data_IF_585564339830
#
_entry.id   IF_585564339830
#
_cell.length_a   1.000
_cell.length_b   1.000
_cell.length_c   1.000
_cell.angle_alpha   90.00
_cell.angle_beta   90.00
_cell.angle_gamma   90.00
#
_symmetry.space_group_name_H-M   'P 1'
#
loop_
_entity.id
_entity.type
_entity.pdbx_description
1 polymer ?
#
# COMPACT_ATOMS: atom_id res chain seq x y z
N UNK A 1 -1.18 -24.54 -12.87
CA UNK A 1 0.45 -24.23 -11.83
C UNK A 1 -0.56 -22.82 -10.96
N UNK A 2 -1.07 -22.17 -12.38
CA UNK A 2 -1.02 -19.93 -11.81
C UNK A 2 -2.55 -19.85 -11.12
N UNK A 3 -2.81 -20.60 -10.73
CA UNK A 3 -4.22 -20.53 -9.68
C UNK A 3 -3.44 -20.92 -8.34
N UNK A 4 -2.07 -21.05 -8.15
CA UNK A 4 -1.41 -21.76 -7.05
C UNK A 4 -0.48 -20.62 -6.77
N UNK A 5 -0.30 -19.85 -8.29
CA UNK A 5 0.43 -18.69 -7.64
C UNK A 5 -0.18 -17.21 -7.19
N UNK A 6 -1.32 -17.14 -7.74
CA UNK A 6 -2.01 -16.09 -7.12
C UNK A 6 -2.49 -16.46 -5.79
N UNK A 7 -2.90 -17.46 -5.24
CA UNK A 7 -3.11 -17.93 -3.64
C UNK A 7 -1.50 -17.65 -3.10
N UNK A 8 -1.09 -18.02 -3.20
CA UNK A 8 0.75 -18.14 -2.61
C UNK A 8 0.74 -16.66 -3.06
N UNK A 9 0.87 -15.80 -3.79
CA UNK A 9 1.11 -14.61 -3.38
C UNK A 9 -0.03 -13.89 -2.39
N UNK A 10 -1.34 -14.36 -2.43
CA UNK A 10 -1.97 -13.63 -1.34
C UNK A 10 -1.45 -13.72 0.07
N UNK A 11 -1.17 -15.36 0.16
CA UNK A 11 -0.52 -15.75 1.14
C UNK A 11 0.93 -14.75 1.49
N UNK A 12 1.51 -14.76 0.68
CA UNK A 12 2.82 -13.34 1.13
C UNK A 12 2.46 -12.15 1.63
N UNK A 13 1.15 -11.65 0.95
CA UNK A 13 0.41 -10.56 0.72
C UNK A 13 0.09 -10.62 2.71
N UNK A 14 -0.78 -11.32 3.17
CA UNK A 14 -1.32 -12.05 4.37
C UNK A 14 0.10 -11.58 5.35
N UNK A 15 0.96 -12.52 5.09
CA UNK A 15 2.15 -12.50 6.15
C UNK A 15 2.87 -10.76 6.14
N UNK A 16 2.50 -10.04 4.97
CA UNK A 16 3.28 -8.76 5.12
C UNK A 16 2.03 -7.86 6.00
N UNK A 17 1.12 -7.94 5.74
CA UNK A 17 -0.01 -6.98 6.95
C UNK A 17 -0.10 -7.63 8.00
N UNK A 18 0.24 -8.63 8.28
CA UNK A 18 0.41 -9.49 9.77
C UNK A 18 1.50 -9.22 9.80
N UNK A 19 3.23 -8.34 9.75
CA UNK A 19 4.01 -8.33 9.54
C UNK A 19 3.84 -6.87 10.70
N UNK A 20 3.42 -6.16 9.24
CA UNK A 20 3.16 -4.86 9.80
C UNK A 20 1.97 -4.47 10.99
N UNK A 21 1.23 -4.97 10.68
CA UNK A 21 0.28 -5.21 12.27
C UNK A 21 1.02 -5.93 13.53
N UNK A 22 1.95 -6.84 13.85
CA UNK A 22 2.71 -7.21 14.50
C UNK A 22 3.35 -5.82 15.15
N UNK A 23 3.83 -5.31 13.92
CA UNK A 23 4.95 -3.82 14.57
C UNK A 23 4.35 -2.92 15.30
N UNK A 24 2.99 -2.80 14.53
CA UNK A 24 2.01 -1.61 15.24
C UNK A 24 1.55 -2.49 16.84
N UNK A 25 0.92 -3.54 16.79
CA UNK A 25 0.68 -3.90 18.24
C UNK A 25 2.44 -4.02 19.35
N UNK A 26 2.88 -4.43 19.07
CA UNK A 26 4.33 -4.25 19.81
C UNK A 26 4.70 -2.82 20.35
N UNK A 27 4.39 -2.05 19.03
CA UNK A 27 4.95 -0.91 19.65
C UNK A 27 3.60 -0.04 20.64
N UNK A 28 2.30 -0.40 19.96
CA UNK A 28 1.66 0.27 20.94
C UNK A 28 1.55 -0.35 22.80
N UNK A 29 2.11 -1.54 22.53
CA UNK A 29 2.51 -1.85 23.84
C UNK A 29 3.67 -1.47 24.60
N UNK A 30 4.93 -1.24 23.75
CA UNK A 30 5.74 -0.93 24.60
C UNK A 30 6.06 0.73 25.09
N UNK A 31 5.72 1.32 23.55
CA UNK A 31 6.10 2.52 23.49
C UNK A 31 4.19 3.57 22.99
N UNK A 32 4.15 4.00 24.22
CA UNK A 32 2.10 4.17 24.45
C UNK A 32 2.26 5.99 23.11
N UNK A 33 3.70 6.72 23.49
CA UNK A 33 3.96 7.58 22.46
C UNK A 33 4.51 7.87 20.97
N UNK A 34 4.66 6.57 20.50
CA UNK A 34 5.81 6.06 19.84
C UNK A 34 4.65 5.80 18.20
N UNK A 35 3.73 6.49 18.21
CA UNK A 35 3.19 5.78 17.10
C UNK A 35 2.58 6.95 15.66
N UNK A 36 2.61 8.34 15.86
CA UNK A 36 3.41 8.93 14.69
C UNK A 36 4.86 8.97 14.31
N UNK A 37 5.99 8.97 15.21
CA UNK A 37 7.37 8.47 14.48
C UNK A 37 6.75 7.35 13.46
N UNK A 38 6.48 6.49 13.92
CA UNK A 38 6.29 5.08 13.27
C UNK A 38 5.36 5.05 11.78
N UNK A 39 4.36 6.38 12.16
CA UNK A 39 3.34 6.43 11.06
C UNK A 39 4.39 7.40 9.79
N UNK A 40 5.34 8.04 10.92
CA UNK A 40 6.40 9.01 9.74
C UNK A 40 7.12 8.20 8.54
N UNK A 41 7.74 7.26 9.19
CA UNK A 41 8.67 6.18 8.86
C UNK A 41 8.14 5.45 8.26
N UNK A 42 6.92 4.85 8.54
CA UNK A 42 5.63 4.18 7.13
C UNK A 42 5.51 5.25 5.91
N UNK A 43 5.51 6.08 5.98
CA UNK A 43 5.13 6.87 4.80
C UNK A 43 6.41 7.00 4.12
N UNK A 44 7.73 7.46 4.99
CA UNK A 44 9.20 7.96 4.18
C UNK A 44 9.48 6.19 3.39
N UNK A 45 9.00 5.32 4.07
CA UNK A 45 9.27 4.22 3.62
C UNK A 45 8.38 3.62 2.29
N UNK A 46 7.09 3.96 2.29
CA UNK A 46 6.73 3.79 1.38
C UNK A 46 6.58 4.70 -0.38
N UNK A 47 7.10 6.17 0.16
CA UNK A 47 7.82 7.34 -0.81
C UNK A 47 9.02 6.80 -1.85
N UNK A 48 9.88 5.94 -0.22
CA UNK A 48 10.97 5.61 -1.23
C UNK A 48 10.65 4.05 -1.32
N UNK A 49 9.85 3.45 -1.23
CA UNK A 49 9.56 2.09 -2.69
C UNK A 49 8.96 2.85 -3.79
N UNK A 50 8.21 3.77 -3.74
CA UNK A 50 7.67 4.44 -4.69
C UNK A 50 8.63 5.25 -5.58
N UNK A 51 9.68 5.74 -5.65
CA UNK A 51 10.99 6.77 -6.16
C UNK A 51 11.95 5.68 -6.48
N UNK A 52 11.68 4.32 -5.73
CA UNK A 52 13.28 4.17 -6.13
C UNK A 52 12.93 2.54 -6.96
N UNK A 53 11.96 1.92 -6.88
CA UNK A 53 11.29 0.32 -7.07
C UNK A 53 10.32 0.41 -8.14
N UNK A 54 8.91 1.38 -7.73
CA UNK A 54 7.55 1.33 -8.64
C UNK A 54 8.19 2.44 -9.40
N UNK A 55 8.14 3.38 -9.70
CA UNK A 55 8.36 4.67 -10.66
C UNK A 55 9.07 4.33 -11.89
N UNK A 56 11.00 4.22 -11.73
CA UNK A 56 12.10 3.70 -12.40
C UNK A 56 11.32 2.83 -13.60
N UNK A 57 11.01 1.02 -12.51
CA UNK A 57 10.22 0.00 -13.18
C UNK A 57 8.95 0.20 -14.42
N UNK A 58 8.34 1.12 -13.83
CA UNK A 58 7.27 1.50 -14.65
C UNK A 58 7.59 2.42 -15.98
N UNK A 59 8.37 3.34 -15.52
CA UNK A 59 8.91 3.89 -16.89
C UNK A 59 9.59 3.25 -17.87
N UNK A 60 10.40 2.35 -17.59
CA UNK A 60 11.68 1.45 -17.96
C UNK A 60 10.55 0.74 -19.15
N UNK A 61 9.67 -0.07 -19.07
CA UNK A 61 8.66 -1.05 -19.82
C UNK A 61 7.29 0.23 -19.76
N UNK A 62 6.78 0.82 -19.56
CA UNK A 62 5.73 1.83 -20.21
C UNK A 62 6.10 3.33 -20.79
N UNK A 63 5.27 3.18 -21.77
CA UNK A 63 5.61 4.45 -22.22
C UNK A 63 4.64 6.16 -20.97
N UNK A 64 5.28 7.10 -20.84
CA UNK A 64 4.97 8.06 -19.88
C UNK A 64 3.94 8.23 -19.98
N UNK A 65 2.69 8.91 -20.84
CA UNK A 65 1.93 9.13 -20.94
C UNK A 65 0.44 8.33 -20.45
N UNK A 66 0.66 7.16 -20.63
CA UNK A 66 -0.27 6.23 -19.84
C UNK A 66 -0.22 6.14 -18.38
N UNK A 67 1.42 6.57 -17.83
CA UNK A 67 1.62 6.43 -16.25
C UNK A 67 0.76 7.84 -15.75
N UNK A 68 1.81 9.00 -16.57
CA UNK A 68 0.64 10.41 -16.19
C UNK A 68 -0.72 9.99 -15.79
N UNK A 69 -1.34 9.95 -16.96
CA UNK A 69 -2.58 9.75 -17.00
C UNK A 69 -3.70 8.96 -15.62
N UNK A 70 -2.98 8.05 -15.72
CA UNK A 70 -3.08 6.53 -14.61
C UNK A 70 -2.64 7.59 -13.46
N UNK A 71 -1.61 8.03 -12.67
CA UNK A 71 -1.52 9.33 -12.17
C UNK A 71 -2.79 9.72 -11.58
N UNK A 72 -3.18 10.52 -12.22
CA UNK A 72 -3.94 11.62 -12.39
C UNK A 72 -5.28 11.29 -12.24
N UNK A 73 -5.65 10.06 -12.66
CA UNK A 73 -7.40 9.12 -12.60
C UNK A 73 -7.02 8.59 -10.67
N UNK A 74 -5.77 7.92 -10.51
CA UNK A 74 -5.31 7.75 -9.00
C UNK A 74 -5.95 8.43 -7.71
N UNK A 75 -5.42 9.85 -8.69
CA UNK A 75 -5.22 11.09 -7.19
C UNK A 75 -6.68 11.42 -7.17
N UNK A 76 -7.59 11.71 -8.29
CA UNK A 76 -9.20 12.38 -8.48
C UNK A 76 -9.57 11.33 -7.39
N UNK A 77 -9.33 10.10 -8.04
CA UNK A 77 -10.12 8.84 -7.32
C UNK A 77 -10.02 8.52 -5.83
N UNK A 78 -9.07 9.00 -5.44
CA UNK A 78 -8.62 9.16 -3.83
C UNK A 78 -9.56 10.57 -3.29
N UNK A 79 -9.16 11.86 -3.90
CA UNK A 79 -10.07 12.69 -3.62
C UNK A 79 -11.40 12.36 -3.60
N UNK A 80 -12.17 12.16 -4.51
CA UNK A 80 -13.54 11.57 -4.60
C UNK A 80 -13.67 10.70 -3.50
N UNK A 81 -12.89 9.78 -3.02
CA UNK A 81 -13.53 8.51 -2.08
C UNK A 81 -13.19 9.43 -0.92
N UNK A 82 -11.99 9.77 -0.53
CA UNK A 82 -12.26 10.80 0.47
C UNK A 82 -13.25 11.16 1.16
N UNK A 83 -13.65 12.70 -0.20
CA UNK A 83 -14.88 13.29 0.23
C UNK A 83 -15.99 12.16 0.82
N UNK A 84 -16.33 11.49 -0.11
CA UNK A 84 -17.63 10.06 -0.11
C UNK A 84 -17.65 9.80 1.22
N UNK A 85 -16.29 9.15 2.12
CA UNK A 85 -16.01 8.99 3.29
C UNK A 85 -16.14 9.93 4.31
N UNK A 86 -15.90 10.93 4.37
CA UNK A 86 -15.61 12.07 5.18
C UNK A 86 -16.90 12.76 5.11
N UNK A 87 -18.22 12.39 4.37
CA UNK A 87 -19.71 13.10 4.28
C UNK A 87 -20.56 12.29 5.46
N UNK A 88 -19.98 11.31 5.62
CA UNK A 88 -20.54 10.15 6.41
C UNK A 88 -20.68 10.54 8.23
N UNK A 89 -20.08 12.28 8.76
CA UNK A 89 -20.30 12.59 9.93
C UNK A 89 -19.45 11.80 11.01
N UNK A 90 -18.57 10.95 10.74
CA UNK A 90 -17.85 10.35 11.42
C UNK A 90 -16.40 10.78 11.53
N UNK A 91 -16.21 11.48 12.54
CA UNK A 91 -14.46 11.94 13.01
C UNK A 91 -13.08 10.88 12.64
N UNK A 92 -13.68 9.32 12.68
CA UNK A 92 -12.50 8.69 12.17
C UNK A 92 -13.22 7.60 11.36
N UNK A 93 -12.93 7.22 10.44
CA UNK A 93 -13.28 6.46 9.70
C UNK A 93 -12.77 4.95 10.05
N UNK A 94 -14.19 4.41 10.25
CA UNK A 94 -14.01 2.88 10.39
C UNK A 94 -13.53 2.25 10.14
N UNK A 95 -12.62 0.99 10.80
CA UNK A 95 -11.40 0.27 10.34
C UNK A 95 -12.40 -0.76 8.96
N UNK A 96 -13.40 -1.07 8.85
CA UNK A 96 -13.83 -1.55 7.93
C UNK A 96 -14.04 -0.59 6.41
N UNK A 97 -13.91 0.41 6.69
CA UNK A 97 -14.01 1.59 5.73
C UNK A 97 -12.87 1.78 4.76
N UNK A 98 -11.81 1.71 5.99
CA UNK A 98 -10.15 1.59 5.48
C UNK A 98 -10.22 0.70 4.88
N UNK A 99 -10.66 -1.09 5.87
CA UNK A 99 -9.96 -2.16 4.77
C UNK A 99 -10.31 -2.34 3.56
N UNK A 100 -11.88 -1.69 3.08
CA UNK A 100 -12.41 -1.12 1.45
C UNK A 100 -11.58 -0.42 0.97
N UNK A 101 -11.37 0.78 1.54
CA UNK A 101 -10.22 1.64 0.29
C UNK A 101 -9.04 0.89 0.27
N UNK A 102 -8.11 -0.49 1.33
CA UNK A 102 -7.21 -0.24 0.78
C UNK A 102 -7.46 -1.77 0.06
N UNK A 103 -8.40 -2.38 -0.05
CA UNK A 103 -8.89 -3.43 -1.29
C UNK A 103 -9.23 -2.79 -2.31
N UNK A 104 -9.66 -1.75 -2.80
CA UNK A 104 -9.90 -0.68 -3.81
C UNK A 104 -8.52 -0.53 -4.87
N UNK A 105 -8.12 -0.03 -3.61
CA UNK A 105 -6.32 0.74 -4.15
C UNK A 105 -5.23 -0.45 -4.69
N UNK A 106 -5.73 -1.76 -4.05
CA UNK A 106 -4.68 -3.39 -4.28
C UNK A 106 -4.87 -3.17 -5.84
N UNK A 107 -6.54 -3.14 -6.27
CA UNK A 107 -7.42 -3.62 -7.61
C UNK A 107 -6.38 -3.26 -8.54
N UNK A 108 -5.78 -2.07 -9.11
CA UNK A 108 -5.24 -2.27 -10.10
C UNK A 108 -4.02 -2.68 -10.29
N UNK A 109 -3.13 -2.34 -9.37
CA UNK A 109 -1.93 -3.36 -9.24
C UNK A 109 -1.86 -4.46 -9.30
N UNK A 110 -2.79 -5.43 -8.66
CA UNK A 110 -2.84 -7.00 -8.54
C UNK A 110 -3.39 -7.88 -10.10
N UNK A 111 -4.30 -6.57 -10.63
CA UNK A 111 -4.42 -7.51 -12.21
C UNK A 111 -3.34 -6.45 -13.18
N UNK A 112 -2.34 -6.43 -12.82
CA UNK A 112 -1.55 -5.76 -13.20
C UNK A 112 -0.37 -6.70 -13.66
N UNK A 113 -0.06 -7.02 -12.03
CA UNK A 113 0.86 -8.33 -11.66
C UNK A 113 0.29 -9.39 -12.31
N UNK A 114 -1.21 -9.52 -12.19
CA UNK A 114 -1.18 -11.30 -12.72
C UNK A 114 -1.03 -11.19 -13.77
N UNK A 115 -1.34 -10.28 -14.80
CA UNK A 115 -1.03 -9.91 -16.41
C UNK A 115 0.34 -9.70 -17.13
N UNK A 116 1.28 -9.90 -15.83
CA UNK A 116 2.67 -9.95 -15.99
C UNK A 116 3.20 -11.39 -15.56
N UNK A 117 2.48 -11.99 -14.71
CA UNK A 117 3.09 -13.11 -14.11
C UNK A 117 3.98 -14.17 -15.55
N UNK A 118 3.65 -14.31 -16.64
CA UNK A 118 4.61 -14.56 -17.47
C UNK A 118 5.78 -14.05 -17.94
N UNK A 119 5.94 -12.67 -17.50
CA UNK A 119 7.49 -11.78 -17.75
C UNK A 119 7.76 -11.84 -16.96
N UNK A 120 9.27 -12.34 -16.96
CA UNK A 120 10.38 -12.74 -15.56
C UNK A 120 10.64 -11.98 -14.48
N UNK A 121 11.28 -10.57 -15.07
CA UNK A 121 12.39 -10.09 -13.94
C UNK A 121 11.17 -8.63 -13.53
N UNK A 122 10.64 -8.20 -14.52
CA UNK A 122 9.99 -6.92 -14.01
C UNK A 122 8.79 -7.46 -13.25
N UNK A 123 7.78 -8.54 -13.57
CA UNK A 123 7.09 -9.27 -12.85
C UNK A 123 7.46 -9.54 -10.87
N UNK A 124 8.39 -10.08 -11.25
CA UNK A 124 9.25 -10.23 -9.49
C UNK A 124 9.33 -9.14 -9.26
N UNK A 125 10.17 -7.90 -9.81
CA UNK A 125 10.11 -6.85 -8.83
C UNK A 125 8.89 -6.16 -8.46
N UNK A 126 7.95 -5.89 -9.12
CA UNK A 126 7.41 -5.28 -8.82
C UNK A 126 6.06 -6.01 -7.81
N UNK A 127 5.83 -7.02 -7.79
CA UNK A 127 5.37 -8.24 -7.04
C UNK A 127 5.64 -8.13 -5.66
N UNK A 128 6.99 -8.19 -5.50
CA UNK A 128 8.23 -7.67 -4.08
C UNK A 128 7.96 -6.56 -3.51
N UNK A 129 8.23 -5.65 -4.28
CA UNK A 129 7.77 -4.06 -4.15
C UNK A 129 6.28 -3.75 -3.34
N UNK A 130 5.39 -4.69 -4.29
CA UNK A 130 3.70 -4.46 -3.51
C UNK A 130 3.49 -5.34 -2.61
N UNK A 131 4.34 -6.26 -2.58
CA UNK A 131 3.74 -7.18 -0.81
C UNK A 131 4.55 -6.28 -0.05
N UNK A 132 5.83 -5.64 0.04
CA UNK A 132 6.49 -4.99 0.69
C UNK A 132 5.65 -3.80 1.44
N UNK A 133 5.51 -2.97 0.27
CA UNK A 133 4.55 -1.63 1.11
C UNK A 133 3.24 -2.22 1.51
N UNK A 134 2.70 -2.88 1.30
CA UNK A 134 1.49 -3.82 2.27
C UNK A 134 2.25 -3.74 3.93
N UNK A 135 3.16 -3.51 3.77
CA UNK A 135 3.85 -4.12 5.83
C UNK A 135 3.32 -2.73 6.25
N UNK A 136 3.68 -1.57 5.73
CA UNK A 136 3.02 0.09 6.20
C UNK A 136 1.21 -0.11 6.60
N UNK A 137 1.00 -0.87 5.29
CA UNK A 137 -0.76 -0.93 5.71
C UNK A 137 -1.38 -1.37 6.40
N UNK A 138 -0.89 -2.63 7.13
CA UNK A 138 -0.72 -3.40 7.80
C UNK A 138 -0.71 -2.56 9.35
N UNK A 139 0.53 -2.05 9.43
CA UNK A 139 0.66 -1.21 10.49
C UNK A 139 -0.26 0.00 10.63
N UNK A 140 -0.92 0.59 9.76
CA UNK A 140 -1.77 1.52 9.96
C UNK A 140 -3.24 1.20 10.13
N UNK A 141 -3.40 0.15 9.22
CA UNK A 141 -4.49 -0.60 10.09
C UNK A 141 -5.15 -1.11 11.16
N UNK A 142 -3.97 -1.61 11.92
CA UNK A 142 -3.81 -2.17 13.29
C UNK A 142 -3.21 -0.97 13.98
N UNK A 143 -2.97 -0.12 13.48
CA UNK A 143 -2.82 1.47 14.70
C UNK A 143 -4.31 1.80 14.76
N UNK A 144 -5.60 2.01 13.43
CA UNK A 144 -6.86 2.07 13.70
C UNK A 144 -7.23 1.83 14.21
N UNK A 145 -7.63 -0.05 14.33
CA UNK A 145 -7.77 -0.98 15.23
C UNK A 145 -7.93 -0.68 16.93
N UNK A 146 -6.60 -0.82 17.10
CA UNK A 146 -6.20 -0.38 18.71
C UNK A 146 -6.96 0.54 18.95
N UNK A 147 -6.82 2.04 18.20
CA UNK A 147 -7.93 3.62 18.80
C UNK A 147 -8.94 3.02 18.81
N UNK A 148 -9.50 2.58 18.21
CA UNK A 148 -10.76 2.11 18.42
C UNK A 148 -11.64 1.00 19.74
N UNK A 149 -10.42 0.43 20.05
CA UNK A 149 -10.74 -0.75 21.28
C UNK A 149 -11.52 -2.15 20.63
N UNK A 150 -10.85 -2.07 19.33
CA UNK A 150 -12.11 -3.21 18.31
C UNK A 150 -11.84 -4.48 19.05
N UNK A 151 -12.02 -5.67 18.57
CA UNK A 151 -12.05 -7.55 18.98
C UNK A 151 -10.80 -7.73 17.92
N UNK A 152 -9.67 -8.08 18.27
CA UNK A 152 -8.65 -8.39 17.09
C UNK A 152 -9.08 -9.70 16.21
N UNK A 153 -9.99 -10.38 16.32
CA UNK A 153 -10.76 -11.24 15.54
C UNK A 153 -11.42 -10.34 13.85
N UNK A 154 -11.70 -9.46 14.44
CA UNK A 154 -12.09 -8.14 13.17
C UNK A 154 -10.59 -8.04 12.43
N UNK A 155 -9.84 -7.16 12.80
CA UNK A 155 -8.62 -7.24 12.44
C UNK A 155 -7.92 -8.70 11.45
N UNK A 156 -7.83 -9.62 12.36
CA UNK A 156 -7.79 -10.48 11.19
C UNK A 156 -8.93 -10.50 10.09
N UNK A 157 -9.79 -10.61 10.00
CA UNK A 157 -10.73 -10.67 9.05
C UNK A 157 -10.69 -9.38 8.18
N UNK A 158 -10.09 -8.38 8.23
CA UNK A 158 -9.60 -7.50 7.66
C UNK A 158 -8.38 -7.97 6.77
N UNK A 159 -7.09 -8.10 6.95
CA UNK A 159 -6.23 -8.65 6.73
C UNK A 159 -7.01 -10.27 5.77
N UNK A 160 -7.41 -11.03 6.11
CA UNK A 160 -7.67 -12.05 4.94
C UNK A 160 -8.43 -11.45 4.20
N UNK A 161 -9.63 -10.49 4.59
CA UNK A 161 -9.97 -9.86 2.98
C UNK A 161 -9.50 -9.26 2.06
N UNK A 162 -8.13 -8.31 2.56
CA UNK A 162 -7.49 -7.69 1.91
C UNK A 162 -6.36 -8.88 1.41
N UNK A 163 -6.22 -10.11 1.53
CA UNK A 163 -5.21 -10.90 1.11
C UNK A 163 -6.72 -11.53 -0.09
N UNK A 164 -7.31 -12.54 -0.04
CA UNK A 164 -8.58 -12.64 -0.76
C UNK A 164 -8.77 -12.09 -1.89
N UNK A 165 -8.59 -10.64 -1.67
CA UNK A 165 -8.88 -9.59 -2.81
C UNK A 165 -7.54 -9.64 -3.74
N UNK A 166 -6.41 -9.57 -3.50
CA UNK A 166 -5.48 -9.35 -3.82
C UNK A 166 -5.12 -10.51 -5.00
N UNK A 167 -5.22 -11.81 -4.21
CA UNK A 167 -5.58 -12.99 -4.63
C UNK A 167 -6.43 -12.67 -6.59
N UNK A 168 -7.81 -12.54 -5.96
CA UNK A 168 -8.64 -12.61 -6.79
C UNK A 168 -8.30 -11.94 -7.99
N UNK A 169 -8.27 -10.53 -7.55
CA UNK A 169 -7.19 -9.78 -8.91
C UNK A 169 -6.31 -10.03 -9.80
N UNK A 170 -5.22 -10.86 -9.21
CA UNK A 170 -4.37 -11.61 -9.86
C UNK A 170 -4.83 -12.72 -10.59
N UNK A 171 -5.61 -12.99 -10.12
CA UNK A 171 -6.33 -14.12 -10.77
C UNK A 171 -6.91 -13.65 -11.99
N UNK A 172 -7.84 -12.80 -11.81
CA UNK A 172 -8.55 -12.30 -13.59
C UNK A 172 -7.49 -11.33 -14.10
N UNK A 173 -6.39 -10.89 -13.62
CA UNK A 173 -5.89 -10.86 -14.09
C UNK A 173 -4.59 -11.08 -14.98
N UNK A 174 -4.28 -12.25 -14.70
CA UNK A 174 -3.68 -13.71 -15.57
C UNK A 174 -5.01 -13.89 -16.64
N UNK A 175 -5.93 -13.80 -16.54
CA UNK A 175 -7.42 -14.01 -17.86
C UNK A 175 -7.42 -13.46 -18.83
N UNK A 176 -7.10 -12.03 -18.19
CA UNK A 176 -7.56 -10.91 -18.83
C UNK A 176 -6.35 -10.57 -19.54
N UNK A 177 -6.57 -10.24 -21.15
CA UNK A 177 -5.42 -9.18 -22.04
C UNK A 177 -5.10 -8.07 -21.83
N UNK A 178 -4.49 -7.37 -20.61
CA UNK A 178 -4.75 -6.31 -20.98
C UNK A 178 -3.63 -5.87 -22.03
N UNK A 179 -4.03 -4.61 -22.81
CA UNK A 179 -2.75 -4.20 -23.69
C UNK A 179 -2.54 -3.50 -22.85
N UNK A 180 -0.81 -2.97 -23.31
CA UNK A 180 0.38 -2.51 -23.10
C UNK A 180 -0.67 -1.10 -22.49
N UNK A 181 -1.30 -0.19 -23.07
CA UNK A 181 -1.69 0.73 -22.62
C UNK A 181 -2.72 0.57 -21.56
N UNK A 182 -3.51 -0.41 -21.75
CA UNK A 182 -4.44 -0.69 -20.15
C UNK A 182 -3.36 -0.60 -18.81
N UNK A 183 -2.26 -1.57 -19.14
CA UNK A 183 -1.51 -1.57 -18.02
C UNK A 183 -0.45 -0.60 -17.63
N UNK A 184 -0.12 0.16 -18.72
CA UNK A 184 0.50 1.10 -18.04
C UNK A 184 -0.59 2.77 -17.39
N UNK A 185 -1.99 2.50 -17.89
CA UNK A 185 -2.80 3.67 -17.14
C UNK A 185 -3.10 2.65 -15.65
N UNK A 186 -3.25 1.74 -15.35
CA UNK A 186 -3.52 0.83 -13.75
C UNK A 186 -2.46 0.89 -13.36
N UNK A 187 -1.26 0.42 -13.55
CA UNK A 187 0.65 0.79 -13.02
C UNK A 187 -0.27 2.44 -12.20
N UNK A 188 0.27 3.35 -13.50
CA UNK A 188 -0.25 4.24 -13.09
C UNK A 188 -1.11 5.26 -11.76
N UNK A 189 -2.42 4.62 -12.08
CA UNK A 189 -3.22 4.82 -10.83
C UNK A 189 -2.93 4.45 -9.67
N UNK A 190 -2.30 2.87 -9.54
CA UNK A 190 -1.65 2.43 -8.06
C UNK A 190 -0.99 3.52 -7.79
N UNK A 191 0.11 4.34 -8.41
CA UNK A 191 1.29 5.05 -8.03
C UNK A 191 0.73 6.28 -7.46
N UNK A 192 -0.53 6.57 -8.18
CA UNK A 192 -0.77 7.97 -7.34
C UNK A 192 -1.64 7.79 -6.42
N UNK A 193 -2.48 6.12 -6.23
CA UNK A 193 -2.91 5.88 -5.10
C UNK A 193 -2.13 6.15 -3.88
N UNK A 194 -0.69 5.54 -3.93
CA UNK A 194 -0.28 4.63 -2.93
C UNK A 194 0.40 6.54 -2.82
N UNK A 195 1.23 7.29 -3.53
CA UNK A 195 1.64 8.24 -3.24
C UNK A 195 1.16 9.24 -2.02
N UNK A 196 -0.62 9.56 -2.28
CA UNK A 196 -1.42 10.03 -1.72
C UNK A 196 -1.77 9.77 -0.59
N UNK A 197 -1.93 8.54 -0.65
CA UNK A 197 -1.97 7.15 0.62
C UNK A 197 -1.00 7.94 1.66
N UNK A 198 0.55 7.56 1.37
CA UNK A 198 1.50 8.07 1.97
C UNK A 198 2.13 9.21 2.70
N UNK A 199 1.83 10.24 1.72
CA UNK A 199 1.27 11.49 2.20
C UNK A 199 0.39 12.03 3.36
N UNK A 200 -0.89 11.84 2.35
CA UNK A 200 -2.00 12.04 3.45
C UNK A 200 -2.35 11.37 4.57
N UNK A 201 -2.02 10.33 4.78
CA UNK A 201 -2.22 9.54 6.08
C UNK A 201 -1.51 9.00 6.88
N UNK A 202 -0.31 9.07 6.39
CA UNK A 202 1.03 9.07 7.35
C UNK A 202 1.70 10.18 7.54
N UNK A 203 1.68 10.55 6.79
CA UNK A 203 2.89 12.42 6.76
C UNK A 203 2.04 13.14 7.53
N UNK A 204 1.32 13.74 7.08
CA UNK A 204 0.74 15.26 7.13
C UNK A 204 -0.31 14.98 8.40
N UNK A 205 -0.95 14.01 8.44
CA UNK A 205 -1.35 14.14 10.36
C UNK A 205 -0.52 14.32 10.97
N UNK A 206 0.64 13.99 10.58
CA UNK A 206 1.77 13.69 12.24
C UNK A 206 2.49 14.88 12.14
N UNK A 207 2.68 16.04 11.11
CA UNK A 207 3.57 16.65 10.84
C UNK A 207 3.13 18.21 11.72
N UNK A 208 1.99 17.81 12.10
CA UNK A 208 1.50 19.02 12.96
C UNK A 208 1.54 18.36 14.33
N UNK A 209 2.03 17.16 14.76
CA UNK A 209 1.63 16.78 16.18
C UNK A 209 3.10 16.78 16.33
N UNK A 210 4.10 16.58 15.59
CA UNK A 210 5.66 16.42 16.46
C UNK A 210 6.54 17.05 16.07
N UNK A 211 7.75 17.28 16.86
CA UNK A 211 8.39 18.24 16.40
C UNK A 211 8.94 18.41 15.13
N UNK A 212 9.24 19.42 14.22
CA UNK A 212 10.01 19.34 12.85
C UNK A 212 11.12 17.97 12.58
N UNK A 213 11.71 18.55 13.74
CA UNK A 213 13.43 17.51 13.32
C UNK A 213 12.85 15.84 13.77
N UNK A 214 11.74 15.85 14.39
CA UNK A 214 11.00 14.24 14.52
C UNK A 214 10.65 13.79 12.36
N UNK A 215 10.08 14.65 12.28
CA UNK A 215 9.51 14.40 10.98
C UNK A 215 10.27 14.10 10.16
N UNK A 216 11.31 15.18 9.89
CA UNK A 216 12.66 15.10 9.07
C UNK A 216 13.23 13.41 9.18
N UNK A 217 14.04 13.05 10.81
CA UNK A 217 14.32 12.16 10.98
C UNK A 217 13.59 10.54 10.72
N UNK A 218 12.39 10.68 11.08
CA UNK A 218 11.32 9.17 11.30
C UNK A 218 11.35 9.53 9.24
N UNK A 219 11.01 10.14 8.36
CA UNK A 219 10.39 10.11 7.37
C UNK A 219 12.03 9.50 6.58
N UNK A 220 13.49 10.40 6.59
CA UNK A 220 14.03 10.23 6.12
C UNK A 220 14.99 9.16 6.62
N UNK A 221 15.02 8.16 7.82
CA UNK A 221 14.53 6.54 8.50
C UNK A 221 14.36 5.75 7.33
N UNK A 222 12.73 5.69 7.40
CA UNK A 222 12.04 4.87 6.51
C UNK A 222 12.47 4.94 4.95
N UNK A 223 12.91 6.61 4.33
CA UNK A 223 13.74 6.28 3.28
C UNK A 223 14.44 5.73 3.00
N UNK A 224 15.54 5.74 3.86
CA UNK A 224 16.75 5.10 3.84
C UNK A 224 16.55 3.32 4.24
N UNK A 225 15.47 2.66 4.84
CA UNK A 225 15.36 1.58 4.93
C UNK A 225 14.61 0.65 3.36
N UNK A 226 13.90 1.82 2.55
CA UNK A 226 13.82 1.72 1.21
C UNK A 226 15.19 1.39 0.72
N UNK A 227 16.07 2.14 0.33
CA UNK A 227 17.32 2.15 0.06
C UNK A 227 18.08 0.70 0.02
N UNK A 228 17.86 0.86 1.75
CA UNK A 228 18.36 -0.73 1.98
C UNK A 228 17.91 -1.90 1.06
N UNK A 229 16.89 -1.78 1.68
CA UNK A 229 16.08 -3.10 0.86
C UNK A 229 15.83 -2.92 -1.12
N UNK A 230 16.05 -1.57 -1.55
CA UNK A 230 16.11 -1.48 -3.21
C UNK A 230 17.78 -2.03 -3.10
N UNK A 231 18.53 -1.83 -2.54
CA UNK A 231 19.89 -2.88 -2.76
C UNK A 231 19.96 -4.03 -2.09
N UNK A 232 19.34 -4.69 -1.65
CA UNK A 232 19.25 -6.13 -1.32
C UNK A 232 18.52 -6.89 -2.41
N UNK A 233 17.52 -6.15 -3.30
CA UNK A 233 16.35 -6.87 -3.94
C UNK A 233 16.20 -6.37 -5.59
#
# INVERSE_FOLDING_TARGET
MMKLNALILGGFLFSSVSIGGGIAWLVAKVFRSFNEGLALLCGGFLVGLLALDIIPSAFSVYKSPGIILGVLIGYIFLLLMNKSLHSSGQHKPSVYVLTIALCIHTIPLSLTIGNLLGDSTFAVSITTSTILHHIPEGFALTSVFLSQGQKIKGLFLCFISLSICFSAFIWIGDHVNLSIKAQSVLLGVSIGMIAITSIKEFILPNVRIVPNWMVIVFVLIGYLLSVVFHLLF
#
